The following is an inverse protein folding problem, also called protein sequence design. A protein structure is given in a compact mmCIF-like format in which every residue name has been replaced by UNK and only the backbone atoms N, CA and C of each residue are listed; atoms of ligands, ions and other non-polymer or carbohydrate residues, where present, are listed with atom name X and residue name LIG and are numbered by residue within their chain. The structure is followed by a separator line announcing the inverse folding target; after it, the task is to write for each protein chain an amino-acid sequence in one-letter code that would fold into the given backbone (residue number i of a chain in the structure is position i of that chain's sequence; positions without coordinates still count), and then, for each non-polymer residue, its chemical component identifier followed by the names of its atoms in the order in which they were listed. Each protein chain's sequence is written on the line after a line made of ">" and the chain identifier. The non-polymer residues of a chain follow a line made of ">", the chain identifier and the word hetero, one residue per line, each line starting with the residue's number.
data_IF_120355534967
#
_entry.id   IF_120355534967
#
_cell.length_a   1.000
_cell.length_b   1.000
_cell.length_c   1.000
_cell.angle_alpha   90.00
_cell.angle_beta   90.00
_cell.angle_gamma   90.00
#
_symmetry.space_group_name_H-M   'P 1'
#
loop_
_entity.id
_entity.type
_entity.pdbx_description
1 polymer ?
#
# COMPACT_ATOMS: atom_id res chain seq x y z
N UNK A 1 57.01 35.27 -16.02
CA UNK A 1 55.89 34.99 -17.54
C UNK A 1 55.34 33.46 -17.14
N UNK A 2 55.99 32.54 -15.99
CA UNK A 2 55.03 30.88 -15.36
C UNK A 2 54.25 31.61 -14.77
N UNK A 3 54.42 32.75 -13.63
CA UNK A 3 53.03 33.06 -12.90
C UNK A 3 51.62 33.31 -13.89
N UNK A 4 51.20 33.84 -14.82
CA UNK A 4 50.70 33.59 -15.82
C UNK A 4 50.04 32.58 -16.27
N UNK A 5 51.22 31.49 -16.45
CA UNK A 5 50.61 29.95 -16.73
C UNK A 5 49.70 29.27 -16.02
N UNK A 6 50.66 29.45 -14.62
CA UNK A 6 49.91 28.85 -13.45
C UNK A 6 48.00 29.20 -13.06
N UNK A 7 47.79 30.59 -13.33
CA UNK A 7 47.04 30.84 -13.51
C UNK A 7 45.60 30.59 -13.96
N UNK A 8 46.29 31.13 -15.77
CA UNK A 8 45.75 29.96 -16.56
C UNK A 8 45.16 28.40 -16.35
N UNK A 9 46.28 27.79 -16.16
CA UNK A 9 45.94 26.19 -15.63
C UNK A 9 44.94 25.96 -14.71
N UNK A 10 45.32 26.92 -13.40
CA UNK A 10 44.13 26.69 -12.16
C UNK A 10 42.81 27.72 -13.01
N UNK A 11 42.33 28.41 -13.22
CA UNK A 11 40.99 28.93 -13.73
C UNK A 11 40.71 27.54 -14.90
N UNK A 12 41.33 27.05 -15.78
CA UNK A 12 40.96 26.68 -16.77
C UNK A 12 40.35 24.87 -16.40
N UNK A 13 41.00 24.15 -14.59
CA UNK A 13 40.65 23.28 -13.82
C UNK A 13 39.38 23.77 -13.14
N UNK A 14 39.11 25.23 -12.55
CA UNK A 14 38.47 25.60 -12.14
C UNK A 14 36.61 25.10 -13.61
N UNK A 15 36.60 25.76 -14.42
CA UNK A 15 35.64 25.78 -15.30
C UNK A 15 35.41 23.93 -15.95
N UNK A 16 36.86 23.40 -15.82
CA UNK A 16 36.33 22.23 -16.36
C UNK A 16 35.48 21.62 -14.87
N UNK A 17 35.81 21.93 -13.27
CA UNK A 17 35.31 21.23 -12.36
C UNK A 17 33.88 21.88 -12.67
N UNK A 18 33.67 23.16 -12.60
CA UNK A 18 31.99 23.49 -12.90
C UNK A 18 31.22 22.90 -14.17
N UNK A 19 31.61 23.14 -15.04
CA UNK A 19 30.95 21.85 -15.91
C UNK A 19 30.90 20.40 -15.96
N UNK A 20 31.94 19.78 -14.94
CA UNK A 20 31.68 18.41 -14.66
C UNK A 20 30.40 18.40 -13.43
N UNK A 21 30.29 19.39 -12.74
CA UNK A 21 29.25 19.57 -12.00
C UNK A 21 27.79 20.17 -12.75
N UNK A 22 27.79 20.72 -13.73
CA UNK A 22 26.64 20.68 -14.47
C UNK A 22 26.34 19.66 -15.24
N UNK A 23 27.22 19.11 -15.80
CA UNK A 23 26.84 17.60 -16.63
C UNK A 23 26.13 16.36 -15.81
N UNK A 24 26.24 16.82 -14.54
CA UNK A 24 25.75 15.65 -13.57
C UNK A 24 24.30 16.36 -13.22
N UNK A 25 23.68 16.63 -13.32
CA UNK A 25 22.08 16.91 -13.54
C UNK A 25 21.46 15.95 -14.31
N UNK A 26 21.38 14.91 -13.40
CA UNK A 26 20.51 13.63 -13.74
C UNK A 26 18.85 14.68 -13.50
N UNK A 27 18.43 15.07 -14.50
CA UNK A 27 17.27 15.46 -14.27
C UNK A 27 16.16 14.38 -13.34
N UNK A 28 16.05 14.84 -12.08
CA UNK A 28 15.62 14.23 -11.19
C UNK A 28 14.14 14.31 -11.65
N UNK A 29 13.46 13.73 -12.66
CA UNK A 29 12.09 13.75 -12.92
C UNK A 29 11.42 13.63 -10.97
N UNK A 30 11.36 15.06 -10.62
CA UNK A 30 10.10 15.23 -9.16
C UNK A 30 8.86 14.39 -9.98
N UNK A 31 7.93 13.78 -9.60
CA UNK A 31 6.51 13.13 -10.01
C UNK A 31 5.84 14.00 -9.77
N UNK A 32 5.00 14.55 -10.82
CA UNK A 32 4.00 15.48 -10.78
C UNK A 32 3.24 15.18 -9.31
N UNK A 33 3.05 16.79 -8.48
CA UNK A 33 2.32 16.29 -7.08
C UNK A 33 0.71 16.39 -7.63
N UNK A 34 0.46 15.10 -6.43
CA UNK A 34 -1.42 15.02 -6.94
C UNK A 34 -1.86 16.12 -6.77
N UNK A 35 -3.06 15.99 -7.34
CA UNK A 35 -4.04 16.74 -7.05
C UNK A 35 -5.09 16.23 -6.05
N UNK A 36 -5.18 16.60 -5.11
CA UNK A 36 -6.05 15.97 -3.82
C UNK A 36 -7.60 16.13 -3.75
N UNK A 37 -7.91 17.31 -4.51
CA UNK A 37 -9.32 17.89 -4.60
C UNK A 37 -9.73 17.59 -6.06
N UNK A 38 -9.18 17.13 -7.36
CA UNK A 38 -9.69 16.75 -8.06
C UNK A 38 -10.44 15.07 -8.02
N UNK A 39 -11.60 15.20 -8.54
CA UNK A 39 -12.89 14.55 -8.54
C UNK A 39 -11.94 13.21 -9.76
N UNK A 40 -11.82 11.69 -9.18
CA UNK A 40 -11.86 10.96 -10.41
C UNK A 40 -12.96 9.90 -10.60
N UNK A 41 -12.84 9.43 -11.78
CA UNK A 41 -13.24 7.88 -11.92
C UNK A 41 -12.92 7.08 -12.34
N UNK A 42 -13.73 5.79 -12.41
CA UNK A 42 -13.49 4.60 -11.97
C UNK A 42 -14.14 3.70 -12.85
N UNK A 43 -13.82 2.88 -14.14
CA UNK A 43 -14.72 1.98 -14.50
C UNK A 43 -14.27 0.68 -14.35
N UNK A 44 -14.79 -0.19 -14.12
CA UNK A 44 -14.66 -1.73 -13.48
C UNK A 44 -15.25 -2.47 -14.80
N UNK A 45 -14.53 -3.05 -15.43
CA UNK A 45 -15.18 -4.25 -16.62
C UNK A 45 -15.27 -5.63 -16.20
N UNK A 46 -16.56 -5.78 -16.16
CA UNK A 46 -16.63 -7.72 -15.20
C UNK A 46 -17.60 -8.61 -16.66
N UNK A 47 -16.03 -9.46 -16.90
CA UNK A 47 -15.91 -10.40 -18.14
C UNK A 47 -15.23 -11.89 -17.88
N UNK A 48 -15.61 -12.59 -18.61
CA UNK A 48 -14.75 -13.50 -18.51
C UNK A 48 -14.90 -14.31 -19.66
N UNK A 49 -13.68 -14.35 -20.33
CA UNK A 49 -14.10 -14.67 -21.82
C UNK A 49 -14.55 -13.77 -22.64
N UNK A 50 -15.13 -14.23 -23.14
CA UNK A 50 -16.22 -13.28 -24.14
C UNK A 50 -17.65 -12.51 -23.56
N UNK A 51 -18.05 -13.85 -22.26
CA UNK A 51 -19.00 -13.08 -21.51
C UNK A 51 -18.90 -12.18 -20.48
N UNK A 52 -19.86 -11.08 -20.84
CA UNK A 52 -19.98 -9.73 -19.93
C UNK A 52 -21.39 -10.38 -18.96
N UNK A 53 -20.91 -9.64 -17.64
CA UNK A 53 -22.18 -9.67 -16.56
C UNK A 53 -22.63 -8.49 -16.07
N UNK A 54 -23.94 -8.58 -16.42
CA UNK A 54 -24.66 -7.16 -16.11
C UNK A 54 -25.24 -7.48 -14.80
N UNK A 55 -26.01 -6.38 -14.38
CA UNK A 55 -26.46 -6.54 -13.16
C UNK A 55 -26.17 -6.91 -11.35
N UNK A 56 -24.60 -7.51 -11.98
CA UNK A 56 -23.90 -7.21 -10.60
C UNK A 56 -23.58 -6.07 -9.64
N UNK A 57 -24.06 -5.81 -8.54
CA UNK A 57 -23.91 -4.91 -7.69
C UNK A 57 -22.40 -4.80 -7.08
N UNK A 58 -21.61 -4.14 -7.61
CA UNK A 58 -20.40 -3.55 -7.52
C UNK A 58 -20.16 -3.03 -6.08
N UNK A 59 -19.14 -3.01 -5.04
CA UNK A 59 -19.06 -2.39 -3.33
C UNK A 59 -17.49 -1.91 -3.63
N UNK A 60 -16.89 -0.77 -3.03
CA UNK A 60 -16.31 -0.10 -3.14
C UNK A 60 -15.58 0.70 -1.52
N UNK A 61 -14.40 0.57 -1.51
CA UNK A 61 -14.26 0.93 0.05
C UNK A 61 -13.28 1.51 0.12
N UNK A 62 -13.81 2.77 0.52
CA UNK A 62 -12.23 3.82 0.94
C UNK A 62 -11.09 3.44 2.07
N UNK A 63 -10.46 2.09 1.58
CA UNK A 63 -9.23 2.07 2.67
C UNK A 63 -8.34 3.18 3.22
N UNK A 64 -7.81 4.22 2.30
CA UNK A 64 -6.92 5.44 2.71
C UNK A 64 -7.03 6.52 1.94
N UNK A 65 -6.61 7.71 2.62
CA UNK A 65 -6.06 9.14 1.70
C UNK A 65 -5.14 8.83 1.37
N UNK A 66 -5.02 9.90 0.20
CA UNK A 66 -3.40 10.43 -0.16
C UNK A 66 -2.69 11.78 0.20
N UNK A 67 -1.61 11.70 0.82
CA UNK A 67 -0.85 12.49 0.82
C UNK A 67 -0.28 13.36 0.36
N UNK A 68 -0.01 14.49 0.03
CA UNK A 68 0.95 15.20 -0.84
C UNK A 68 1.73 14.86 -1.28
N UNK A 69 2.92 14.13 -0.27
CA UNK A 69 4.33 13.61 -0.66
C UNK A 69 3.75 11.77 -1.24
N UNK A 70 2.56 11.39 -1.73
CA UNK A 70 2.42 10.10 -2.38
C UNK A 70 2.03 9.27 -0.91
N UNK A 71 1.91 9.23 -0.12
CA UNK A 71 2.14 8.37 1.17
C UNK A 71 0.36 8.30 1.22
N UNK A 72 0.22 6.77 1.58
CA UNK A 72 -1.13 6.61 2.20
C UNK A 72 -1.85 6.82 3.92
N UNK A 73 -2.94 7.18 3.81
CA UNK A 73 -2.97 7.32 5.68
C UNK A 73 -4.11 6.66 5.58
N UNK A 74 -5.16 5.64 6.07
CA UNK A 74 -5.65 5.48 6.63
C UNK A 74 -6.90 5.94 6.99
N UNK A 75 -8.19 5.80 6.14
CA UNK A 75 -9.50 6.53 6.08
C UNK A 75 -10.22 6.08 7.31
N UNK A 76 -11.15 7.18 7.83
CA UNK A 76 -11.80 7.16 9.20
C UNK A 76 -12.66 5.86 9.18
N UNK A 77 -12.67 5.02 8.33
CA UNK A 77 -14.00 3.89 8.09
C UNK A 77 -12.16 2.54 8.82
N UNK A 78 -11.04 2.97 8.63
CA UNK A 78 -9.85 1.86 8.72
C UNK A 78 -9.03 2.14 9.78
N UNK A 79 -9.30 3.38 10.69
CA UNK A 79 -8.11 3.99 11.20
C UNK A 79 -8.48 3.47 12.91
N UNK A 80 -9.09 2.85 13.00
CA UNK A 80 -9.12 2.01 14.18
C UNK A 80 -8.78 0.47 14.02
N UNK A 81 -8.77 -0.18 13.48
CA UNK A 81 -8.50 -1.33 12.76
C UNK A 81 -7.09 -1.16 13.47
N UNK A 82 -6.29 -2.43 13.89
CA UNK A 82 -4.94 -2.98 13.84
C UNK A 82 -4.18 -2.85 12.43
N UNK A 83 -4.51 -2.33 11.65
CA UNK A 83 -3.80 -2.21 10.00
C UNK A 83 -2.65 -1.51 9.63
N UNK A 84 -1.76 -2.14 8.71
CA UNK A 84 -0.57 -1.09 8.72
C UNK A 84 -0.58 -1.27 6.81
N UNK A 85 -0.56 0.31 6.57
CA UNK A 85 0.07 0.18 5.03
C UNK A 85 1.16 1.06 4.56
N UNK A 86 1.91 1.40 5.60
CA UNK A 86 3.04 1.98 5.69
C UNK A 86 4.23 0.83 5.66
N UNK A 87 4.67 1.36 4.52
CA UNK A 87 6.75 0.46 4.42
C UNK A 87 5.97 -0.95 3.29
N UNK A 88 5.05 -1.42 2.94
CA UNK A 88 4.50 -1.97 1.86
C UNK A 88 5.58 -2.38 0.93
N UNK A 89 6.05 -3.53 0.87
CA UNK A 89 6.94 -3.46 -0.57
C UNK A 89 7.19 -4.47 -1.56
N UNK A 90 5.57 -5.45 -1.52
CA UNK A 90 6.23 -6.68 -1.93
C UNK A 90 4.12 -6.75 -2.47
N UNK A 91 3.99 -7.55 -3.58
CA UNK A 91 2.87 -8.15 -4.02
C UNK A 91 1.86 -8.71 -2.81
N UNK A 92 2.79 -9.67 -2.21
CA UNK A 92 2.44 -10.35 -1.34
C UNK A 92 1.86 -9.75 0.09
N UNK A 93 3.03 -8.59 0.91
CA UNK A 93 2.24 -7.99 1.70
C UNK A 93 0.77 -7.04 1.36
N UNK A 94 0.71 -6.30 -0.06
CA UNK A 94 -0.48 -5.84 -0.48
C UNK A 94 -1.13 -6.92 -0.07
N UNK A 95 -1.42 -8.28 -0.69
CA UNK A 95 -2.24 -9.03 -0.66
C UNK A 95 -2.84 -9.27 0.79
N UNK A 96 -2.27 -9.68 1.52
CA UNK A 96 -2.37 -9.81 2.89
C UNK A 96 -2.75 -8.71 3.73
N UNK A 97 -2.53 -7.14 3.28
CA UNK A 97 -3.58 -6.24 3.67
C UNK A 97 -4.83 -6.21 3.51
N UNK A 98 -5.06 -6.67 1.88
CA UNK A 98 -6.26 -6.95 1.30
C UNK A 98 -7.16 -7.71 2.20
N UNK A 99 -6.35 -9.11 2.39
CA UNK A 99 -7.57 -10.35 3.38
C UNK A 99 -7.32 -9.29 4.27
N UNK A 100 -6.45 -9.10 4.63
CA UNK A 100 -7.28 -8.59 6.34
C UNK A 100 -8.27 -7.38 6.26
N UNK A 101 -8.13 -6.49 5.05
CA UNK A 101 -9.50 -5.71 5.27
C UNK A 101 -10.65 -6.24 4.91
N UNK A 102 -10.69 -6.88 3.98
CA UNK A 102 -11.85 -7.96 3.42
C UNK A 102 -12.50 -8.55 4.60
N UNK A 103 -11.91 -9.41 5.50
CA UNK A 103 -12.60 -9.99 6.66
C UNK A 103 -12.96 -8.80 7.65
N UNK A 104 -12.64 -7.42 7.85
CA UNK A 104 -12.87 -7.03 8.92
C UNK A 104 -14.12 -6.20 7.96
N UNK A 105 -14.33 -6.77 6.95
CA UNK A 105 -15.26 -5.71 6.39
C UNK A 105 -16.76 -6.96 6.40
N UNK A 106 -16.06 -7.81 6.45
CA UNK A 106 -17.35 -9.12 6.32
C UNK A 106 -17.48 -9.51 7.63
N UNK A 107 -16.59 -9.57 8.94
CA UNK A 107 -17.12 -9.59 10.48
C UNK A 107 -18.06 -7.99 10.60
N UNK A 108 -17.89 -7.31 10.55
CA UNK A 108 -18.25 -6.01 10.91
C UNK A 108 -19.19 -5.35 10.49
N UNK A 109 -19.79 -5.95 9.28
CA UNK A 109 -20.63 -6.08 7.98
C UNK A 109 -20.32 -4.13 7.72
N UNK A 110 -19.32 -3.61 7.24
CA UNK A 110 -19.00 -2.78 7.31
C UNK A 110 -19.78 -2.01 5.89
N UNK A 111 -20.61 -0.84 6.15
CA UNK A 111 -20.68 0.09 4.91
C UNK A 111 -20.15 0.64 4.12
N UNK A 112 -20.54 0.12 2.44
CA UNK A 112 -18.98 0.36 0.89
C UNK A 112 -19.46 2.05 1.21
N UNK A 113 -18.31 2.47 0.94
CA UNK A 113 -18.26 4.12 0.38
C UNK A 113 -19.62 4.27 -0.77
N UNK A 114 -19.26 3.35 -1.75
CA UNK A 114 -20.49 3.27 -2.44
C UNK A 114 -20.53 2.45 -3.16
N UNK A 115 -21.90 1.98 -4.28
CA UNK A 115 -21.82 1.04 -4.97
C UNK A 115 -22.27 1.17 -6.73
N UNK A 116 -22.18 0.38 -7.35
CA UNK A 116 -22.79 0.32 -8.66
C UNK A 116 -23.14 -0.41 -9.25
N UNK A 117 -24.14 -0.63 -10.31
CA UNK A 117 -24.27 -1.99 -10.90
C UNK A 117 -23.57 -1.92 -12.45
N UNK A 118 -23.31 -3.18 -12.99
CA UNK A 118 -22.87 -3.17 -14.24
C UNK A 118 -23.58 -3.35 -15.21
N UNK A 119 -22.89 -2.89 -16.43
CA UNK A 119 -23.97 -2.58 -17.32
C UNK A 119 -24.16 -4.27 -18.44
N UNK A 120 -24.70 -3.53 -19.72
CA UNK A 120 -25.15 -4.53 -20.54
C UNK A 120 -23.55 -4.35 -21.37
N UNK A 121 -22.73 -4.21 -21.20
CA UNK A 121 -21.08 -4.46 -21.10
C UNK A 121 -20.24 -4.71 -20.25
N UNK A 122 -20.96 -4.98 -19.55
CA UNK A 122 -20.56 -5.61 -17.40
C UNK A 122 -20.00 -4.18 -17.03
N UNK A 123 -19.79 -3.11 -17.48
CA UNK A 123 -19.32 -2.02 -17.00
C UNK A 123 -19.51 -1.42 -15.47
N UNK A 124 -19.18 -1.67 -14.73
CA UNK A 124 -19.88 -0.40 -13.59
C UNK A 124 -18.66 0.55 -13.16
N UNK A 125 -19.57 1.97 -13.50
CA UNK A 125 -18.98 3.07 -13.39
C UNK A 125 -19.13 3.66 -11.82
N UNK A 126 -18.10 4.48 -11.21
CA UNK A 126 -17.90 5.02 -10.26
C UNK A 126 -17.74 6.47 -10.50
N UNK A 127 -18.49 7.91 -10.58
CA UNK A 127 -18.03 9.12 -10.19
C UNK A 127 -17.72 9.69 -9.09
N UNK A 128 -16.96 10.78 -9.49
CA UNK A 128 -16.52 12.17 -7.88
C UNK A 128 -16.23 11.53 -7.12
N UNK A 129 -15.27 10.17 -7.23
CA UNK A 129 -13.93 9.53 -6.19
C UNK A 129 -13.17 10.53 -5.50
N UNK A 130 -12.94 10.93 -4.53
CA UNK A 130 -11.64 11.02 -3.54
C UNK A 130 -10.76 10.54 -3.70
N UNK A 131 -9.46 11.29 -4.12
CA UNK A 131 -8.33 10.92 -4.32
C UNK A 131 -8.20 9.61 -3.27
N UNK A 132 -7.54 8.78 -3.10
CA UNK A 132 -7.33 7.46 -2.34
C UNK A 132 -6.78 6.14 -2.93
N UNK A 133 -6.66 5.12 -1.76
CA UNK A 133 -6.88 3.95 -2.11
C UNK A 133 -8.30 2.45 -1.51
N UNK A 134 -8.85 2.39 -2.74
CA UNK A 134 -10.02 1.85 -2.46
C UNK A 134 -9.76 -0.04 -2.71
N UNK A 135 -10.72 -0.18 -2.08
CA UNK A 135 -11.16 -2.01 -1.68
C UNK A 135 -12.01 -2.10 -3.05
N UNK A 136 -12.07 -3.10 -4.31
CA UNK A 136 -13.24 -3.16 -4.53
C UNK A 136 -13.35 -4.39 -3.84
N UNK A 137 -14.69 -4.71 -3.74
CA UNK A 137 -15.48 -5.89 -3.06
C UNK A 137 -15.63 -7.31 -4.26
N UNK A 138 -14.83 -8.75 -4.18
CA UNK A 138 -15.19 -9.29 -4.71
C UNK A 138 -16.39 -9.70 -4.94
N UNK A 139 -17.03 -10.42 -6.30
CA UNK A 139 -18.09 -11.20 -6.11
C UNK A 139 -17.99 -12.64 -6.77
N UNK A 140 -18.94 -13.21 -6.94
CA UNK A 140 -19.14 -14.79 -7.38
C UNK A 140 -20.86 -14.98 -7.89
N UNK A 141 -20.69 -14.99 -9.11
CA UNK A 141 -21.70 -14.89 -10.18
C UNK A 141 -22.06 -16.17 -10.70
N UNK A 142 -22.93 -16.63 -10.75
CA UNK A 142 -23.09 -18.15 -11.94
C UNK A 142 -23.00 -17.92 -13.50
N UNK A 143 -22.67 -19.54 -13.29
CA UNK A 143 -21.77 -19.53 -15.22
C UNK A 143 -22.66 -20.75 -15.38
N UNK A 144 -21.98 -20.83 -16.97
CA UNK A 144 -22.72 -22.15 -17.47
C UNK A 144 -22.22 -23.82 -16.68
N UNK A 145 -23.52 -24.55 -17.02
CA UNK A 145 -23.38 -25.53 -16.28
C UNK A 145 -23.07 -25.70 -14.24
N UNK A 146 -24.03 -24.62 -14.15
CA UNK A 146 -24.07 -24.84 -12.48
C UNK A 146 -22.42 -24.33 -12.40
N UNK A 147 -21.78 -23.73 -12.43
CA UNK A 147 -20.56 -23.34 -12.14
C UNK A 147 -20.43 -21.93 -12.08
N UNK A 148 -19.44 -21.37 -11.18
CA UNK A 148 -19.18 -19.88 -10.88
C UNK A 148 -18.32 -19.84 -11.35
N UNK A 149 -18.18 -18.28 -11.43
CA UNK A 149 -16.90 -17.17 -11.77
C UNK A 149 -17.05 -15.89 -10.71
N UNK A 150 -15.72 -16.17 -9.99
CA UNK A 150 -15.54 -15.37 -9.22
C UNK A 150 -14.34 -14.18 -9.53
N UNK A 151 -14.80 -12.73 -9.11
CA UNK A 151 -14.21 -11.97 -9.12
C UNK A 151 -13.39 -11.79 -8.15
N UNK A 152 -11.95 -11.81 -7.83
CA UNK A 152 -11.60 -11.55 -6.83
C UNK A 152 -11.84 -9.99 -6.23
N UNK A 153 -11.27 -9.79 -4.86
CA UNK A 153 -11.43 -8.62 -4.46
C UNK A 153 -9.83 -8.34 -4.83
N UNK A 154 -9.68 -6.36 -4.66
CA UNK A 154 -8.65 -6.04 -5.11
C UNK A 154 -8.45 -4.55 -4.60
N UNK A 155 -7.05 -4.33 -4.36
CA UNK A 155 -6.78 -2.50 -3.91
C UNK A 155 -6.30 -1.89 -5.60
N UNK A 156 -7.27 -1.13 -5.28
CA UNK A 156 -6.40 0.24 -6.85
C UNK A 156 -6.61 1.57 -5.96
N UNK A 157 -5.78 2.07 -6.52
CA UNK A 157 -5.80 3.45 -6.24
C UNK A 157 -5.97 4.52 -7.65
N UNK A 158 -6.87 5.58 -6.65
CA UNK A 158 -7.24 6.36 -7.72
C UNK A 158 -6.74 7.83 -7.24
N UNK A 159 -6.00 8.39 -7.69
CA UNK A 159 -5.47 8.29 -9.68
C UNK A 159 -4.85 7.35 -9.62
N UNK A 160 -4.87 6.17 -10.69
CA UNK A 160 -3.40 5.83 -11.25
C UNK A 160 -2.64 6.41 -11.52
N UNK A 161 -1.54 5.70 -11.81
CA UNK A 161 0.11 6.14 -12.63
C UNK A 161 0.35 5.50 -14.15
N UNK A 162 0.29 6.43 -15.37
CA UNK A 162 0.52 5.80 -16.52
C UNK A 162 2.13 5.06 -16.60
N UNK A 163 1.76 4.43 -17.61
CA UNK A 163 3.45 4.05 -17.92
C UNK A 163 4.59 5.19 -18.46
N UNK A 164 3.96 6.35 -18.53
CA UNK A 164 4.93 7.68 -18.25
C UNK A 164 5.01 8.40 -16.75
N UNK A 165 4.74 7.66 -15.97
CA UNK A 165 4.77 7.83 -14.90
C UNK A 165 4.08 9.11 -14.12
N UNK A 166 2.72 9.42 -14.92
CA UNK A 166 1.93 10.65 -14.75
C UNK A 166 0.67 9.98 -13.95
N UNK A 167 0.04 11.02 -12.99
CA UNK A 167 -1.30 10.73 -12.62
C UNK A 167 -2.04 11.05 -13.47
N UNK A 168 -3.10 9.35 -13.62
CA UNK A 168 -4.33 9.32 -13.97
C UNK A 168 -6.05 9.02 -13.53
N UNK A 169 -6.39 10.36 -13.84
CA UNK A 169 -7.85 10.24 -12.97
C UNK A 169 -9.16 9.70 -13.23
N UNK A 170 -9.10 9.45 -14.43
CA UNK A 170 -9.77 8.26 -14.98
C UNK A 170 -9.42 7.07 -15.06
N UNK A 171 -9.71 6.38 -14.34
CA UNK A 171 -9.16 4.93 -13.87
C UNK A 171 -9.60 4.07 -14.90
N UNK A 172 -9.36 3.04 -15.70
CA UNK A 172 -9.86 1.14 -15.91
C UNK A 172 -9.53 0.38 -15.52
N UNK A 173 -10.17 -0.61 -14.70
CA UNK A 173 -9.63 -1.97 -14.50
C UNK A 173 -10.75 -2.86 -14.68
N UNK A 174 -9.81 -4.30 -15.10
CA UNK A 174 -11.14 -5.44 -15.39
C UNK A 174 -9.91 -6.23 -13.97
N UNK A 175 -11.10 -6.84 -13.48
CA UNK A 175 -10.70 -7.58 -12.05
C UNK A 175 -10.49 -8.96 -13.05
N UNK A 176 -9.46 -9.68 -12.05
CA UNK A 176 -8.81 -11.06 -12.14
C UNK A 176 -10.38 -11.89 -11.79
N UNK A 177 -10.69 -13.07 -13.05
CA UNK A 177 -11.87 -14.10 -12.54
C UNK A 177 -10.98 -15.38 -12.61
N UNK A 178 -11.92 -16.30 -12.10
CA UNK A 178 -11.47 -17.87 -11.98
C UNK A 178 -13.34 -18.46 -12.06
N UNK A 179 -13.04 -19.12 -13.12
CA UNK A 179 -14.25 -20.41 -13.18
C UNK A 179 -13.96 -21.29 -11.95
N UNK A 180 -14.55 -21.64 -11.16
CA UNK A 180 -15.42 -22.92 -10.53
C UNK A 180 -15.87 -23.43 -10.83
N UNK A 181 -15.82 -25.02 -10.82
CA UNK A 181 -16.56 -26.19 -11.44
C UNK A 181 -17.59 -25.89 -10.18
N UNK A 182 -18.56 -26.83 -10.51
CA UNK A 182 -19.62 -27.63 -8.99
C UNK A 182 -18.95 -28.09 -8.18
N UNK A 183 -18.08 -27.71 -7.70
CA UNK A 183 -17.98 -28.89 -6.29
C UNK A 183 -18.38 -29.28 -4.82
N UNK A 184 -18.78 -30.22 -4.68
CA UNK A 184 -19.93 -30.55 -3.30
C UNK A 184 -18.30 -31.27 -2.52
N UNK A 185 -17.41 -31.36 -2.23
CA UNK A 185 -16.16 -31.92 -1.86
C UNK A 185 -16.26 -31.15 -0.28
N UNK A 186 -16.05 -32.57 0.81
CA UNK A 186 -15.68 -31.79 2.78
C UNK A 186 -14.21 -31.01 2.19
N UNK A 187 -14.21 -29.95 2.77
CA UNK A 187 -12.34 -29.16 2.74
C UNK A 187 -12.04 -29.16 4.39
N UNK A 188 -10.31 -29.96 4.66
CA UNK A 188 -10.40 -29.61 6.18
C UNK A 188 -9.83 -27.96 5.99
N UNK A 189 -10.49 -26.96 6.44
CA UNK A 189 -9.60 -25.43 6.87
C UNK A 189 -9.18 -25.83 8.05
N UNK A 190 -8.35 -24.39 8.20
CA UNK A 190 -7.19 -24.24 9.21
C UNK A 190 -7.18 -22.93 9.56
N UNK A 191 -6.77 -22.27 10.75
CA UNK A 191 -6.09 -20.96 10.97
C UNK A 191 -5.02 -21.10 11.65
N UNK A 192 -3.86 -20.73 11.12
CA UNK A 192 -2.74 -20.78 12.28
C UNK A 192 -2.31 -19.11 12.77
N UNK A 193 -1.86 -19.14 13.92
CA UNK A 193 -1.37 -18.01 14.62
C UNK A 193 0.20 -18.11 14.37
N UNK A 194 0.38 -16.55 13.94
CA UNK A 194 1.59 -16.14 13.72
C UNK A 194 2.39 -14.85 14.43
N UNK A 195 4.03 -14.76 14.62
CA UNK A 195 3.99 -14.08 15.44
C UNK A 195 5.82 -12.91 14.88
N UNK A 196 5.20 -12.31 14.90
CA UNK A 196 6.66 -11.19 13.86
C UNK A 196 7.02 -10.02 15.38
N UNK A 197 7.93 -10.43 16.33
CA UNK A 197 7.90 -9.58 17.62
C UNK A 197 9.51 -10.11 18.17
N UNK A 198 10.56 -10.11 17.55
CA UNK A 198 11.70 -10.46 18.04
C UNK A 198 12.02 -9.73 19.27
N UNK A 199 12.20 -10.40 20.18
CA UNK A 199 12.69 -10.11 21.67
C UNK A 199 11.31 -9.15 22.32
N UNK A 200 10.53 -9.58 21.50
CA UNK A 200 9.29 -9.02 22.46
C UNK A 200 7.97 -10.09 22.91
N UNK A 201 8.51 -11.30 22.94
CA UNK A 201 8.08 -12.92 23.49
C UNK A 201 7.06 -12.50 24.77
N UNK A 202 7.59 -11.75 25.40
CA UNK A 202 6.77 -11.06 26.50
C UNK A 202 5.63 -10.41 27.01
N UNK A 203 5.70 -9.88 26.24
CA UNK A 203 4.28 -9.16 25.36
C UNK A 203 3.42 -10.06 25.05
N UNK A 204 3.87 -11.48 24.51
CA UNK A 204 2.89 -11.84 23.92
C UNK A 204 1.47 -12.53 24.56
N UNK A 205 -0.21 -12.41 24.09
CA UNK A 205 -0.99 -13.16 25.97
C UNK A 205 -1.04 -14.48 25.27
N UNK A 206 -1.20 -14.92 26.48
CA UNK A 206 -1.50 -16.67 26.84
C UNK A 206 -2.43 -17.18 25.56
N UNK A 207 -3.01 -16.55 25.16
CA UNK A 207 -4.43 -16.84 24.24
C UNK A 207 -4.69 -15.43 23.46
N UNK A 208 -5.43 -15.76 22.23
CA UNK A 208 -5.50 -14.87 21.33
C UNK A 208 -7.08 -15.88 20.83
N UNK A 209 -8.56 -15.00 20.70
CA UNK A 209 -9.29 -15.28 20.34
C UNK A 209 -9.61 -14.93 18.77
N UNK A 210 -10.14 -15.67 18.00
CA UNK A 210 -10.81 -15.76 16.66
C UNK A 210 -11.90 -15.86 16.38
N UNK A 211 -12.29 -15.10 15.22
CA UNK A 211 -14.13 -15.48 15.50
C UNK A 211 -13.59 -16.00 13.58
N UNK A 212 -14.23 -16.90 13.44
CA UNK A 212 -14.48 -17.85 12.14
C UNK A 212 -16.07 -17.50 11.34
N UNK A 213 -16.15 -16.98 9.89
CA UNK A 213 -17.34 -16.27 9.67
C UNK A 213 -17.30 -17.03 8.49
N UNK A 214 -18.44 -17.72 7.99
CA UNK A 214 -18.58 -18.14 6.60
C UNK A 214 -19.95 -17.33 6.31
N UNK A 215 -19.82 -16.60 4.77
CA UNK A 215 -20.25 -15.54 3.72
C UNK A 215 -20.77 -14.57 4.71
N UNK A 216 -20.29 -14.06 5.73
CA UNK A 216 -20.34 -13.09 6.88
C UNK A 216 -20.84 -13.45 8.34
N UNK A 217 -21.46 -14.52 8.13
CA UNK A 217 -22.39 -14.97 9.31
C UNK A 217 -20.85 -15.68 10.12
N UNK A 218 -21.19 -15.16 11.44
CA UNK A 218 -20.24 -15.93 12.43
C UNK A 218 -20.74 -17.17 12.80
N UNK A 219 -19.90 -17.95 12.66
CA UNK A 219 -19.86 -19.98 12.78
C UNK A 219 -19.31 -20.37 14.14
N UNK A 220 -18.03 -19.78 14.62
CA UNK A 220 -17.37 -19.93 15.67
C UNK A 220 -16.38 -19.15 16.66
N UNK A 221 -16.74 -19.30 17.47
CA UNK A 221 -14.94 -18.42 18.02
C UNK A 221 -14.16 -19.18 19.11
N UNK A 222 -13.02 -19.47 18.51
CA UNK A 222 -11.99 -20.15 19.36
C UNK A 222 -10.32 -19.73 19.57
N UNK A 223 -10.24 -20.25 20.72
CA UNK A 223 -8.82 -19.84 21.48
C UNK A 223 -7.81 -20.70 20.34
N UNK A 224 -6.86 -19.66 20.56
CA UNK A 224 -5.48 -20.06 20.17
C UNK A 224 -4.30 -19.94 21.22
N UNK A 225 -3.82 -20.64 21.35
CA UNK A 225 -2.67 -21.08 22.52
C UNK A 225 -1.41 -21.64 22.23
N UNK A 226 -0.52 -21.93 23.19
CA UNK A 226 0.53 -22.86 23.12
C UNK A 226 0.19 -24.33 23.52
N UNK A 227 -1.30 -24.52 23.95
CA UNK A 227 -1.39 -25.88 24.22
C UNK A 227 -2.58 -26.45 22.98
N UNK A 228 -3.13 -25.31 21.99
CA UNK A 228 -2.91 -25.99 20.29
C UNK A 228 -2.31 -25.84 19.65
N UNK A 229 -1.05 -25.54 19.91
CA UNK A 229 0.09 -25.08 19.01
C UNK A 229 -0.42 -23.77 18.15
N UNK A 230 -0.82 -23.09 18.67
CA UNK A 230 -1.47 -21.98 18.04
C UNK A 230 -2.49 -22.14 16.96
N UNK A 231 -3.23 -23.36 16.42
CA UNK A 231 -3.84 -23.86 15.46
C UNK A 231 -4.98 -24.21 15.90
N UNK A 232 -6.24 -24.14 15.17
CA UNK A 232 -7.51 -24.80 14.87
C UNK A 232 -7.73 -25.21 13.20
N UNK A 233 -8.63 -26.28 13.35
CA UNK A 233 -9.18 -26.80 11.92
C UNK A 233 -10.16 -27.24 12.01
N UNK A 234 -10.99 -27.11 11.02
CA UNK A 234 -12.70 -27.44 10.75
C UNK A 234 -13.29 -27.93 9.54
N UNK A 235 -14.14 -28.01 9.11
CA UNK A 235 -14.26 -29.17 8.24
C UNK A 235 -15.41 -28.38 7.31
N UNK A 236 -15.67 -27.79 6.40
CA UNK A 236 -16.48 -26.56 5.09
C UNK A 236 -16.63 -27.95 3.97
N UNK A 237 -17.43 -27.11 3.44
CA UNK A 237 -17.99 -27.52 2.30
C UNK A 237 -17.24 -26.60 0.99
N UNK A 238 -16.74 -27.33 -0.29
CA UNK A 238 -16.25 -26.33 -1.16
C UNK A 238 -17.51 -26.12 -2.04
N UNK A 239 -18.35 -25.25 -1.42
CA UNK A 239 -19.57 -24.79 -2.06
C UNK A 239 -19.77 -23.49 -2.60
N UNK A 240 -18.38 -22.87 -3.01
CA UNK A 240 -18.54 -21.29 -3.40
C UNK A 240 -19.02 -20.18 -1.67
N UNK A 241 -18.91 -20.86 -0.60
CA UNK A 241 -18.71 -20.33 0.31
C UNK A 241 -17.77 -19.23 0.80
N UNK A 242 -17.49 -18.04 1.15
CA UNK A 242 -16.57 -17.68 1.73
C UNK A 242 -16.67 -17.66 3.03
N UNK A 243 -15.57 -18.45 3.38
CA UNK A 243 -15.01 -18.37 4.41
C UNK A 243 -13.86 -17.35 4.96
N UNK A 244 -13.91 -16.91 6.35
CA UNK A 244 -12.65 -15.88 6.58
C UNK A 244 -12.78 -16.00 8.20
N UNK A 245 -11.67 -15.42 8.69
CA UNK A 245 -11.27 -15.42 9.96
C UNK A 245 -10.65 -13.69 10.25
N UNK A 246 -11.45 -13.67 12.10
CA UNK A 246 -10.63 -12.31 12.45
C UNK A 246 -10.33 -12.67 13.72
N UNK A 247 -9.14 -11.67 14.04
CA UNK A 247 -9.02 -11.67 15.67
C UNK A 247 -9.28 -10.35 15.77
N UNK A 248 -9.83 -10.38 17.14
CA UNK A 248 -10.71 -9.25 17.89
C UNK A 248 -9.87 -8.35 18.54
N UNK A 249 -8.93 -9.15 19.38
CA UNK A 249 -8.48 -8.46 20.64
C UNK A 249 -6.56 -8.36 20.05
N UNK A 250 -6.36 -7.76 19.11
CA UNK A 250 -5.26 -7.77 18.85
C UNK A 250 -4.05 -7.19 20.04
N UNK A 251 -3.45 -7.85 20.74
CA UNK A 251 -2.51 -6.65 21.77
C UNK A 251 -2.01 -5.48 21.39
N UNK A 252 -1.79 -4.55 22.48
CA UNK A 252 -1.24 -3.23 22.23
C UNK A 252 0.03 -3.19 21.62
N UNK A 253 0.64 -2.26 20.87
CA UNK A 253 1.98 -2.36 20.20
C UNK A 253 1.87 -3.51 18.83
N UNK A 254 1.12 -4.18 18.65
CA UNK A 254 0.43 -5.35 17.56
C UNK A 254 -0.08 -5.03 16.51
N UNK A 255 0.11 -4.59 14.99
CA UNK A 255 -0.75 -5.04 14.26
C UNK A 255 -0.86 -6.48 13.49
N UNK A 256 -1.97 -6.65 12.57
CA UNK A 256 -2.49 -7.77 12.39
C UNK A 256 -2.39 -7.69 10.97
N UNK A 257 -1.97 -8.87 10.07
CA UNK A 257 -2.52 -9.20 8.71
C UNK A 257 -3.16 -10.72 8.63
N UNK A 258 -3.73 -10.50 7.94
CA UNK A 258 -4.11 -12.27 7.75
C UNK A 258 -4.21 -12.45 6.07
N UNK A 259 -3.04 -13.96 5.95
CA UNK A 259 -3.20 -14.32 4.92
C UNK A 259 -4.10 -15.79 4.22
N UNK A 260 -4.84 -15.36 3.58
CA UNK A 260 -5.83 -16.81 2.81
C UNK A 260 -4.84 -17.25 1.86
N UNK A 261 -4.68 -18.57 1.95
CA UNK A 261 -4.16 -19.92 1.08
C UNK A 261 -4.43 -21.06 1.03
N UNK A 262 -5.54 -21.04 -0.33
CA UNK A 262 -6.38 -22.23 -0.17
C UNK A 262 -7.29 -22.25 0.86
N UNK A 263 -7.29 -23.39 1.64
CA UNK A 263 -8.75 -23.64 2.69
C UNK A 263 -7.07 -23.07 4.46
N UNK A 264 -6.19 -22.47 4.30
CA UNK A 264 -5.38 -21.96 5.60
C UNK A 264 -5.43 -20.41 5.38
N UNK A 265 -5.78 -20.04 6.73
CA UNK A 265 -5.63 -18.65 7.30
C UNK A 265 -4.16 -18.52 7.69
N UNK A 266 -3.73 -17.57 7.68
CA UNK A 266 -2.70 -17.39 8.41
C UNK A 266 -2.59 -16.11 9.21
N UNK A 267 -2.83 -15.90 10.55
CA UNK A 267 -2.82 -14.40 11.09
C UNK A 267 -1.92 -14.24 12.11
N UNK A 268 -1.05 -13.32 11.10
CA UNK A 268 0.20 -12.69 11.99
C UNK A 268 -0.10 -11.52 12.58
N UNK A 269 0.70 -11.33 13.82
CA UNK A 269 0.69 -10.51 14.74
C UNK A 269 2.34 -9.91 14.83
N UNK A 270 2.78 -8.48 13.99
CA UNK A 270 3.83 -7.95 14.05
C UNK A 270 4.05 -6.79 15.15
N UNK A 271 4.79 -7.19 16.35
CA UNK A 271 5.10 -6.05 16.93
C UNK A 271 5.89 -4.53 16.68
N UNK A 272 5.12 -3.53 16.69
CA UNK A 272 5.45 -2.10 15.81
C UNK A 272 6.28 -1.50 17.13
N UNK A 273 7.47 -1.53 17.64
CA UNK A 273 7.92 -0.45 18.30
C UNK A 273 7.39 0.72 18.14
N UNK A 274 7.22 1.35 19.42
CA UNK A 274 6.61 2.67 19.83
C UNK A 274 8.25 3.66 19.82
N UNK A 275 8.32 4.05 18.48
CA UNK A 275 9.54 4.83 18.76
C UNK A 275 9.36 5.98 19.15
N UNK A 276 10.20 6.47 20.26
CA UNK A 276 9.87 7.77 21.22
C UNK A 276 9.46 8.39 20.01
N UNK A 277 9.23 9.65 20.25
CA UNK A 277 8.97 10.92 19.08
C UNK A 277 10.74 11.62 19.22
N UNK A 278 11.18 10.97 18.09
CA UNK A 278 12.53 11.77 17.81
C UNK A 278 12.42 12.75 17.56
N UNK A 279 11.93 13.97 18.48
CA UNK A 279 11.16 15.29 18.03
C UNK A 279 12.58 15.99 17.05
N UNK A 280 13.26 15.51 16.53
CA UNK A 280 14.42 16.06 15.19
C UNK A 280 14.18 15.95 13.61
N UNK A 281 13.50 16.56 13.47
CA UNK A 281 13.46 16.78 11.57
C UNK A 281 14.30 17.66 11.57
N UNK A 282 15.63 17.13 11.79
CA UNK A 282 16.87 17.20 11.17
C UNK A 282 16.69 18.27 9.95
N UNK A 283 16.45 19.08 9.38
CA UNK A 283 16.47 19.25 8.01
C UNK A 283 17.71 20.08 8.03
N UNK A 284 18.25 19.26 7.04
CA UNK A 284 19.90 19.29 6.88
C UNK A 284 20.30 20.72 5.53
N UNK A 285 18.78 20.87 4.77
CA UNK A 285 18.93 21.84 4.22
C UNK A 285 19.67 22.45 4.10
N UNK A 286 19.05 24.28 5.43
CA UNK A 286 19.94 24.66 5.73
C UNK A 286 21.42 25.15 6.13
N UNK A 287 21.81 23.76 6.44
CA UNK A 287 23.12 23.68 6.75
C UNK A 287 23.86 23.41 5.85
N UNK A 288 23.15 22.51 4.85
CA UNK A 288 24.26 22.58 3.19
C UNK A 288 23.99 23.99 2.45
N UNK A 289 23.22 24.76 2.24
CA UNK A 289 23.33 26.35 2.07
C UNK A 289 24.06 27.24 2.92
N UNK A 290 24.46 27.13 4.34
CA UNK A 290 25.32 27.89 4.98
C UNK A 290 26.52 27.37 4.27
N UNK A 291 26.81 26.05 4.58
CA UNK A 291 28.03 25.69 3.84
C UNK A 291 28.47 26.01 2.47
N UNK A 292 27.74 25.90 1.45
CA UNK A 292 27.81 26.41 0.26
C UNK A 292 28.59 28.13 -0.08
N UNK A 293 27.43 28.47 1.17
CA UNK A 293 27.40 29.91 1.04
C UNK A 293 28.81 30.70 1.45
N UNK A 294 29.05 29.87 2.56
CA UNK A 294 30.62 30.15 3.11
C UNK A 294 31.82 30.08 2.45
N UNK A 295 31.46 28.51 1.59
CA UNK A 295 32.85 28.34 0.44
C UNK A 295 33.08 29.14 -0.45
N UNK A 296 32.28 29.32 -0.88
CA UNK A 296 32.15 30.59 -2.27
C UNK A 296 32.70 31.71 -1.46
N UNK A 297 32.20 32.67 -0.45
CA UNK A 297 32.68 33.61 0.59
C UNK A 297 34.30 33.58 0.41
N UNK A 298 34.81 32.23 1.23
CA UNK A 298 35.75 31.85 1.75
C UNK A 298 36.97 32.06 0.23
N UNK A 299 36.18 31.87 -0.75
CA UNK A 299 36.80 31.70 -2.64
C UNK A 299 37.36 33.14 -3.01
N UNK A 300 36.15 33.75 -2.64
CA UNK A 300 35.95 35.46 -3.07
C UNK A 300 36.85 36.23 -2.02
N UNK A 301 37.38 35.61 -0.84
CA UNK A 301 38.05 36.01 -0.44
C UNK A 301 39.46 36.36 -0.66
N UNK A 302 39.85 34.69 -0.73
CA UNK A 302 41.20 34.04 -1.04
C UNK A 302 41.65 35.36 -2.51
N UNK A 303 40.36 35.31 -3.86
CA UNK A 303 40.63 36.31 -4.45
C UNK A 303 41.28 37.62 -4.44
N UNK A 304 40.23 37.96 -3.64
CA UNK A 304 40.59 39.52 -3.60
C UNK A 304 41.93 39.60 -2.78
N UNK A 305 42.31 38.81 -1.63
CA UNK A 305 43.66 39.01 -1.08
C UNK A 305 44.66 39.07 -2.06
N UNK A 306 44.67 38.03 -3.02
CA UNK A 306 45.29 37.83 -4.06
C UNK A 306 45.72 38.98 -4.85
N UNK A 307 44.49 39.11 -5.18
CA UNK A 307 44.80 40.45 -6.26
C UNK A 307 45.88 41.64 -5.32
N UNK A 308 44.85 42.01 -4.13
CA UNK A 308 45.73 43.10 -3.26
C UNK A 308 47.15 42.90 -3.16
N UNK A 309 47.75 41.57 -2.87
CA UNK A 309 49.19 41.72 -2.79
C UNK A 309 49.53 41.42 -3.76
N UNK A 310 49.15 41.04 -5.06
CA UNK A 310 49.99 41.41 -6.59
C UNK A 310 49.45 43.10 -7.38
N UNK A 311 49.23 43.54 -6.53
CA UNK A 311 48.99 44.78 -6.97
C UNK A 311 49.81 46.19 -5.99
N UNK A 312 51.04 45.21 -4.64
CA UNK A 312 51.80 45.92 -3.88
C UNK A 312 53.02 45.51 -4.21
N UNK A 313 53.80 45.06 -5.53
CA UNK A 313 54.89 44.57 -5.86
C UNK A 313 54.93 45.36 -7.08
#
# INVERSE_FOLDING_TARGET
>A
MERKKNLRKAIVVLVACLILTLAFSVPTSAREIVELERACTLDLTYKYEETFFDGEEIKIYKVADFTLVGEYVLSDMFDEYPINIGDIKTQDEWNAVRDTIVAYIAADSLVPTTTATTNADGVASFDNLSVGLYLVGGIVTDYIDDGTIEFADFLISVPGIDEADKWVYDVDATPKSVYHEPVYEEIEYSVIKLWKDSGNEDKRPNAVEIEIFKDGELIENVKLSSENNWKHSWIGLDDGSVWTVVERNVPEGYTLTLEKKDAAFVVTNTFIPIEPPTGDSFNAQPYIIAICVSGVLLIVVGIIRHKKESESV
#
